data_IF_040464130179
#
_entry.id   IF_040464130179
#
_cell.length_a   1.000
_cell.length_b   1.000
_cell.length_c   1.000
_cell.angle_alpha   90.00
_cell.angle_beta   90.00
_cell.angle_gamma   90.00
#
_symmetry.space_group_name_H-M   'P 1'
#
loop_
_entity.id
_entity.type
_entity.pdbx_description
1 polymer ?
#
# COMPACT_ATOMS: atom_id res chain seq x y z
N UNK A 1 8.56 -1.88 -7.00
CA UNK A 1 8.10 -0.27 -6.51
C UNK A 1 6.97 -0.14 -7.35
N UNK A 2 5.95 0.89 -6.41
CA UNK A 2 4.70 0.64 -7.21
C UNK A 2 4.44 1.87 -7.73
N UNK A 3 3.99 1.77 -9.27
CA UNK A 3 3.86 3.02 -9.96
C UNK A 3 2.95 4.14 -9.39
N UNK A 4 3.37 5.33 -9.20
CA UNK A 4 2.65 6.34 -8.73
C UNK A 4 1.52 6.96 -9.81
N UNK A 5 0.35 6.96 -9.97
CA UNK A 5 -0.90 7.37 -10.88
C UNK A 5 -1.31 6.50 -12.37
N UNK A 6 -1.27 5.35 -11.92
CA UNK A 6 -2.38 4.62 -13.09
C UNK A 6 -3.47 4.10 -11.94
N UNK A 7 -3.90 4.78 -13.19
CA UNK A 7 -5.75 4.44 -12.56
C UNK A 7 -5.94 2.65 -11.65
N UNK A 8 -6.52 2.60 -10.62
CA UNK A 8 -6.95 1.50 -9.97
C UNK A 8 -5.88 0.63 -9.60
N UNK A 9 -4.44 1.48 -9.02
CA UNK A 9 -3.34 0.63 -8.76
C UNK A 9 -2.90 0.83 -7.15
N UNK A 10 -3.73 1.36 -6.31
CA UNK A 10 -3.25 1.64 -5.08
C UNK A 10 -3.41 -0.12 -4.31
N UNK A 11 -2.23 0.11 -3.89
CA UNK A 11 -2.00 -0.94 -2.98
C UNK A 11 -3.24 -1.29 -1.75
N UNK A 12 -3.69 -2.73 -1.68
CA UNK A 12 -5.17 -3.24 -1.29
C UNK A 12 -4.43 -3.77 0.14
N UNK A 13 -3.01 -3.84 0.16
CA UNK A 13 -2.15 -4.54 1.67
C UNK A 13 -1.53 -3.83 2.61
N UNK A 14 -2.25 -3.12 3.55
CA UNK A 14 -1.59 -1.89 4.37
C UNK A 14 0.28 -2.21 5.06
N UNK A 15 0.11 -3.90 5.22
CA UNK A 15 1.18 -4.23 5.83
C UNK A 15 2.54 -4.35 4.90
N UNK A 16 2.56 -3.77 3.76
CA UNK A 16 3.57 -3.52 2.26
C UNK A 16 3.82 -2.43 3.19
N UNK A 17 3.25 -1.23 3.60
CA UNK A 17 3.95 0.06 4.23
C UNK A 17 4.94 -0.01 5.42
N UNK A 18 4.88 -1.42 5.79
CA UNK A 18 5.88 -1.97 7.50
C UNK A 18 7.18 -1.84 6.48
N UNK A 19 7.46 -1.38 5.30
CA UNK A 19 9.24 -1.97 4.82
C UNK A 19 9.75 -0.49 4.52
N UNK A 20 8.86 0.37 4.90
CA UNK A 20 9.19 1.70 4.95
C UNK A 20 9.78 1.82 6.98
N UNK A 21 9.37 0.93 7.23
CA UNK A 21 10.05 1.05 9.19
C UNK A 21 8.66 1.41 9.62
N UNK A 22 8.94 1.09 11.45
CA UNK A 22 8.12 1.57 12.29
C UNK A 22 7.91 2.91 12.81
N UNK A 23 8.87 3.72 12.53
CA UNK A 23 8.05 5.21 12.26
C UNK A 23 7.23 5.54 11.30
N UNK A 24 7.55 5.65 10.07
CA UNK A 24 6.87 5.97 8.65
C UNK A 24 5.75 5.23 8.79
N UNK A 25 5.48 3.70 9.51
CA UNK A 25 4.80 3.57 9.55
C UNK A 25 3.19 3.57 10.46
N UNK A 26 3.70 4.38 11.62
CA UNK A 26 2.98 5.13 12.66
C UNK A 26 2.43 6.12 11.87
N UNK A 27 3.17 6.94 11.44
CA UNK A 27 2.89 8.22 10.72
C UNK A 27 1.76 8.30 9.83
N UNK A 28 2.12 6.82 8.54
CA UNK A 28 0.87 6.65 7.59
C UNK A 28 -0.66 5.94 8.22
N UNK A 29 -0.32 5.25 9.16
CA UNK A 29 -1.62 5.08 10.04
C UNK A 29 -2.41 6.31 10.78
N UNK A 30 -1.49 7.48 11.22
CA UNK A 30 -1.88 8.27 11.51
C UNK A 30 -2.77 9.29 10.45
N UNK A 31 -1.80 9.28 9.14
CA UNK A 31 -2.62 10.12 8.08
C UNK A 31 -3.67 9.72 7.66
N UNK A 32 -3.86 7.94 7.73
CA UNK A 32 -4.80 7.42 7.26
C UNK A 32 -6.20 7.95 8.36
N UNK A 33 -5.85 7.83 9.27
CA UNK A 33 -7.10 8.11 10.29
C UNK A 33 -7.16 9.30 10.07
N UNK A 34 -6.09 10.45 9.65
CA UNK A 34 -6.45 11.94 9.73
C UNK A 34 -7.60 12.11 8.77
N UNK A 35 -7.02 11.60 7.28
CA UNK A 35 -8.07 11.36 6.15
C UNK A 35 -9.52 11.03 6.06
N UNK A 36 -9.49 10.26 7.03
CA UNK A 36 -10.71 9.31 7.13
C UNK A 36 -11.66 10.36 7.73
N UNK A 37 -11.31 11.25 8.75
CA UNK A 37 -11.59 12.12 9.71
C UNK A 37 -12.61 13.16 8.98
N UNK A 38 -11.62 13.38 7.78
CA UNK A 38 -12.05 14.81 6.83
C UNK A 38 -12.69 14.14 5.98
N UNK A 39 -12.76 13.07 5.22
CA UNK A 39 -13.50 12.51 4.07
C UNK A 39 -14.91 12.72 5.02
N UNK A 40 -15.25 12.21 6.39
CA UNK A 40 -16.37 12.02 6.98
C UNK A 40 -16.95 13.29 7.31
N UNK A 41 -16.80 15.01 7.34
CA UNK A 41 -16.96 15.96 7.04
C UNK A 41 -16.59 16.63 8.12
N UNK A 42 -15.55 15.58 9.10
CA UNK A 42 -14.99 16.65 10.64
C UNK A 42 -13.83 17.36 10.35
N UNK A 43 -13.01 17.26 11.37
CA UNK A 43 -11.99 18.49 11.18
C UNK A 43 -10.97 17.88 12.43
N UNK A 44 -9.43 18.37 11.88
CA UNK A 44 -8.58 18.27 12.66
C UNK A 44 -8.17 19.36 13.90
N UNK A 45 -8.06 18.74 15.38
CA UNK A 45 -7.61 20.06 15.85
C UNK A 45 -6.16 20.64 15.42
N UNK A 46 -5.85 21.91 15.40
CA UNK A 46 -4.63 22.42 15.02
C UNK A 46 -3.29 22.98 16.07
N UNK A 47 -4.01 22.57 17.33
CA UNK A 47 -2.82 22.78 18.50
C UNK A 47 -1.94 21.99 18.37
N UNK A 48 -0.63 22.19 18.04
CA UNK A 48 0.64 21.61 17.97
C UNK A 48 0.48 20.23 18.98
N UNK A 49 1.10 19.20 18.45
CA UNK A 49 1.41 18.27 19.31
C UNK A 49 -0.68 17.36 19.86
N UNK A 50 -1.43 17.62 19.64
CA UNK A 50 -3.01 17.31 19.92
C UNK A 50 -3.27 16.58 18.75
N UNK A 51 -3.83 17.56 17.68
CA UNK A 51 -3.82 16.76 16.29
C UNK A 51 -5.17 15.58 15.90
N UNK A 52 -6.27 15.83 17.19
CA UNK A 52 -7.17 15.11 17.73
C UNK A 52 -8.08 15.19 16.28
N UNK A 53 -8.94 13.95 15.83
CA UNK A 53 -9.64 14.21 14.56
C UNK A 53 -11.01 14.11 15.09
N UNK A 54 -12.19 15.08 14.91
CA UNK A 54 -13.57 15.42 15.85
C UNK A 54 -14.52 15.49 14.38
N UNK A 55 -15.50 14.89 14.72
CA UNK A 55 -16.65 14.67 13.59
C UNK A 55 -17.55 15.63 14.43
N UNK A 56 -17.88 16.89 14.36
CA UNK A 56 -18.73 18.23 14.48
C UNK A 56 -19.84 17.83 14.05
N UNK A 57 -21.32 18.27 14.35
CA UNK A 57 -22.28 18.69 13.10
C UNK A 57 -21.88 19.48 11.61
N UNK A 58 -22.54 19.43 10.85
CA UNK A 58 -21.83 20.28 9.73
C UNK A 58 -21.79 21.71 9.68
N UNK A 59 -22.86 22.38 10.32
CA UNK A 59 -23.31 23.94 10.65
C UNK A 59 -22.55 24.07 11.77
N UNK A 60 -22.02 23.20 12.72
CA UNK A 60 -21.35 24.20 13.77
C UNK A 60 -19.78 24.76 13.81
N UNK A 61 -20.09 26.07 13.69
CA UNK A 61 -18.28 27.00 13.43
C UNK A 61 -17.52 26.80 14.92
N UNK A 62 -17.78 26.41 15.99
CA UNK A 62 -17.19 26.60 16.98
C UNK A 62 -16.69 25.47 17.63
N UNK A 63 -16.16 24.56 17.79
CA UNK A 63 -15.58 23.40 17.77
C UNK A 63 -14.57 23.77 18.80
N UNK A 64 -14.70 22.87 19.76
CA UNK A 64 -14.45 22.44 21.20
C UNK A 64 -13.55 20.69 21.04
N UNK A 65 -12.15 21.11 21.12
CA UNK A 65 -11.64 19.73 21.01
C UNK A 65 -11.54 19.08 22.74
N UNK A 66 -12.55 18.25 22.71
CA UNK A 66 -13.26 18.41 23.93
C UNK A 66 -11.87 17.29 24.60
N UNK A 67 -11.37 17.24 26.17
CA UNK A 67 -10.76 16.14 26.94
C UNK A 67 -11.12 14.74 27.34
N UNK A 68 -12.21 14.52 27.14
CA UNK A 68 -12.74 13.43 27.16
C UNK A 68 -11.90 12.28 26.42
N UNK A 69 -11.40 11.30 27.50
CA UNK A 69 -10.78 10.22 27.35
C UNK A 69 -9.68 10.48 27.27
N UNK A 70 -8.93 11.95 27.46
CA UNK A 70 -7.49 12.47 27.48
C UNK A 70 -6.80 12.11 25.91
N UNK A 71 -7.87 12.26 24.83
CA UNK A 71 -7.51 12.70 24.02
C UNK A 71 -7.28 14.26 22.91
N UNK A 72 -8.72 14.82 24.00
CA UNK A 72 -8.40 16.54 23.55
C UNK A 72 -7.76 17.43 24.21
N UNK A 73 -7.25 18.31 23.74
CA UNK A 73 -6.32 18.89 24.38
C UNK A 73 -7.23 20.58 25.01
N UNK A 74 -8.79 20.62 24.98
CA UNK A 74 -9.39 21.21 25.31
C UNK A 74 -9.45 23.23 24.58
N UNK A 75 -8.87 23.46 23.83
CA UNK A 75 -8.63 23.88 22.67
C UNK A 75 -10.55 24.54 22.08
N UNK A 76 -10.40 25.53 21.75
CA UNK A 76 -11.52 26.02 20.93
C UNK A 76 -11.44 26.87 19.91
N UNK A 77 -11.73 26.52 18.86
CA UNK A 77 -11.30 26.98 17.37
C UNK A 77 -12.19 26.97 16.31
N UNK A 78 -12.22 28.16 15.64
CA UNK A 78 -13.02 28.44 14.57
C UNK A 78 -13.04 26.60 13.51
N UNK A 79 -14.07 25.96 12.76
CA UNK A 79 -13.42 25.15 11.60
C UNK A 79 -13.13 25.71 10.65
N UNK A 80 -13.47 26.99 10.08
CA UNK A 80 -13.01 27.37 8.94
C UNK A 80 -11.65 27.91 8.81
N UNK A 81 -11.19 29.07 9.06
CA UNK A 81 -9.62 29.41 9.41
C UNK A 81 -9.16 28.83 10.34
N UNK A 82 -9.43 27.89 11.38
CA UNK A 82 -8.41 26.78 12.40
C UNK A 82 -8.20 27.42 13.47
N UNK A 83 -8.58 29.22 13.71
CA UNK A 83 -7.77 29.88 14.66
C UNK A 83 -8.60 30.28 15.73
N UNK A 84 -8.33 30.70 16.95
CA UNK A 84 -8.95 30.25 17.90
C UNK A 84 -10.82 30.91 17.68
N UNK A 85 -11.60 30.48 18.14
CA UNK A 85 -12.95 30.85 17.90
C UNK A 85 -13.38 32.14 18.18
N UNK A 86 -14.15 32.78 17.27
CA UNK A 86 -14.17 33.95 16.92
C UNK A 86 -15.49 33.98 16.40
N UNK A 87 -16.76 35.25 16.74
CA UNK A 87 -17.84 35.47 15.98
C UNK A 87 -17.16 36.30 14.83
N UNK A 88 -18.22 36.25 13.71
CA UNK A 88 -17.90 37.18 12.69
C UNK A 88 -16.97 36.78 11.71
N UNK A 89 -16.71 37.29 10.44
CA UNK A 89 -16.15 36.56 9.33
C UNK A 89 -14.39 36.09 9.63
N UNK A 90 -13.82 35.23 8.85
CA UNK A 90 -12.19 34.90 9.27
C UNK A 90 -11.72 36.14 8.35
N UNK A 91 -10.44 36.52 9.17
CA UNK A 91 -9.52 36.77 8.68
C UNK A 91 -8.38 36.65 7.43
N UNK A 92 -8.45 35.76 7.30
CA UNK A 92 -7.87 34.84 6.01
C UNK A 92 -8.37 33.85 5.82
N UNK A 93 -8.83 33.44 4.33
CA UNK A 93 -8.99 32.44 3.88
C UNK A 93 -7.40 31.85 2.82
N UNK A 94 -6.56 31.54 3.65
CA UNK A 94 -5.69 30.07 3.14
C UNK A 94 -6.07 29.18 2.75
N UNK A 95 -6.57 29.03 1.25
CA UNK A 95 -7.09 27.76 1.14
C UNK A 95 -5.15 26.89 0.54
N UNK A 96 -4.68 25.97 0.71
CA UNK A 96 -3.66 25.53 0.43
C UNK A 96 -4.01 24.15 -0.54
N UNK A 97 -4.16 24.40 -1.51
CA UNK A 97 -4.25 23.30 -2.80
C UNK A 97 -2.58 23.13 -3.23
N UNK A 98 -2.04 22.79 -2.89
CA UNK A 98 -0.51 21.65 -2.87
C UNK A 98 -0.33 20.75 -4.27
N UNK A 99 -1.01 20.69 -5.65
CA UNK A 99 -1.04 19.33 -6.33
C UNK A 99 0.46 19.24 -6.95
N UNK A 100 0.75 17.56 -6.46
CA UNK A 100 2.33 17.26 -6.73
C UNK A 100 2.44 17.29 -8.13
N UNK A 101 3.35 17.50 -8.92
CA UNK A 101 3.84 17.28 -10.30
C UNK A 101 4.82 16.25 -10.35
N UNK A 102 4.44 15.05 -10.90
CA UNK A 102 5.63 14.06 -11.25
C UNK A 102 6.38 14.01 -12.63
N UNK A 103 7.42 14.31 -12.94
CA UNK A 103 7.99 14.26 -14.22
C UNK A 103 8.41 12.98 -15.14
N UNK A 104 7.47 13.34 -16.29
CA UNK A 104 7.32 12.18 -16.88
C UNK A 104 8.70 10.93 -17.41
N UNK A 105 9.64 11.56 -17.10
CA UNK A 105 11.23 11.21 -18.03
C UNK A 105 11.69 9.48 -17.23
N UNK A 106 11.39 9.91 -15.80
CA UNK A 106 11.66 8.99 -14.79
C UNK A 106 10.65 7.65 -15.22
N UNK A 107 9.60 7.85 -14.80
CA UNK A 107 8.47 7.12 -14.94
C UNK A 107 8.66 5.82 -15.95
N UNK A 108 9.31 6.31 -17.32
CA UNK A 108 9.38 5.86 -18.59
C UNK A 108 10.52 4.45 -19.03
N UNK A 109 11.42 4.46 -17.80
CA UNK A 109 12.49 3.67 -17.42
C UNK A 109 12.47 2.57 -16.14
N UNK A 110 11.46 2.81 -15.80
CA UNK A 110 10.97 2.08 -14.59
C UNK A 110 9.96 0.72 -15.21
N UNK A 111 9.83 0.78 -16.14
CA UNK A 111 8.43 -0.28 -17.14
C UNK A 111 9.08 -1.01 -16.85
N UNK A 112 8.13 -2.24 -15.80
CA UNK A 112 8.78 -3.74 -16.17
C UNK A 112 8.44 -4.71 -17.40
N UNK A 113 7.83 -3.69 -18.87
CA UNK A 113 7.90 -4.34 -19.68
C UNK A 113 8.98 -4.61 -20.54
N UNK A 114 10.25 -4.24 -20.09
CA UNK A 114 11.89 -3.89 -20.70
C UNK A 114 12.45 -5.35 -19.92
N UNK A 115 11.67 -6.07 -19.31
CA UNK A 115 11.99 -7.92 -18.79
C UNK A 115 12.00 -8.64 -19.94
N UNK A 116 11.19 -8.20 -21.19
CA UNK A 116 10.29 -9.29 -21.82
C UNK A 116 11.38 -10.05 -22.63
N UNK A 117 12.83 -9.06 -23.18
CA UNK A 117 13.35 -9.86 -23.92
C UNK A 117 14.58 -11.09 -23.11
N UNK A 118 14.81 -11.07 -21.69
CA UNK A 118 15.67 -12.31 -21.03
C UNK A 118 14.90 -13.06 -20.75
N UNK A 119 13.00 -12.91 -20.62
CA UNK A 119 12.34 -13.94 -20.15
C UNK A 119 12.11 -15.31 -20.97
N UNK A 120 12.71 -14.88 -22.35
CA UNK A 120 12.62 -16.10 -23.29
C UNK A 120 13.67 -17.48 -23.09
N UNK A 121 14.15 -17.14 -21.62
CA UNK A 121 14.96 -18.55 -21.50
C UNK A 121 14.29 -19.06 -20.43
N UNK A 122 14.01 -20.41 -20.78
CA UNK A 122 13.67 -21.82 -19.87
C UNK A 122 12.49 -21.80 -19.91
N UNK A 123 11.33 -21.65 -21.15
CA UNK A 123 10.26 -22.21 -20.31
C UNK A 123 9.99 -24.01 -20.32
N UNK A 124 11.28 -24.14 -20.43
CA UNK A 124 11.28 -25.90 -20.57
C UNK A 124 12.72 -26.18 -19.60
N UNK A 125 12.44 -27.06 -19.01
CA UNK A 125 12.91 -28.03 -18.06
C UNK A 125 13.15 -29.60 -18.02
N UNK A 126 14.23 -30.09 -18.00
CA UNK A 126 14.49 -31.63 -18.20
C UNK A 126 14.01 -32.19 -17.34
N UNK A 127 12.94 -33.34 -16.86
CA UNK A 127 12.78 -34.02 -15.96
C UNK A 127 14.35 -34.69 -14.74
N UNK A 128 14.22 -34.24 -13.20
CA UNK A 128 15.47 -35.02 -12.67
C UNK A 128 15.29 -36.73 -12.42
N UNK A 129 14.01 -37.25 -12.92
CA UNK A 129 14.19 -38.20 -12.71
C UNK A 129 14.51 -39.30 -14.57
N UNK A 130 13.79 -38.64 -14.98
CA UNK A 130 13.92 -39.19 -16.64
C UNK A 130 14.97 -38.36 -17.59
N UNK A 131 14.87 -36.85 -17.34
CA UNK A 131 15.01 -36.20 -18.15
C UNK A 131 14.81 -36.00 -19.72
N UNK A 132 13.27 -36.22 -19.30
CA UNK A 132 12.67 -35.83 -20.75
C UNK A 132 12.36 -34.27 -20.84
N UNK A 133 12.06 -33.80 -21.73
CA UNK A 133 11.68 -32.10 -21.74
C UNK A 133 9.93 -31.68 -21.01
N UNK A 134 10.50 -31.16 -19.94
CA UNK A 134 8.90 -30.34 -19.43
C UNK A 134 8.99 -28.92 -19.52
N UNK A 135 7.49 -28.38 -20.06
CA UNK A 135 7.24 -27.08 -20.01
C UNK A 135 6.54 -26.90 -18.92
N UNK A 136 6.99 -25.44 -18.37
CA UNK A 136 6.22 -24.79 -17.29
C UNK A 136 4.88 -24.54 -17.85
N UNK A 137 3.73 -25.10 -17.63
CA UNK A 137 2.60 -24.07 -17.93
C UNK A 137 1.54 -23.73 -16.88
N UNK A 138 2.25 -22.87 -15.92
CA UNK A 138 1.50 -21.81 -15.01
C UNK A 138 2.22 -21.27 -14.03
N UNK A 139 1.89 -20.84 -13.17
CA UNK A 139 2.18 -19.82 -12.08
C UNK A 139 3.13 -21.13 -10.78
N UNK A 140 2.75 -22.10 -10.80
CA UNK A 140 2.96 -23.37 -10.01
C UNK A 140 4.33 -23.83 -9.75
N UNK A 141 5.09 -23.77 -9.00
CA UNK A 141 6.67 -24.85 -8.85
C UNK A 141 6.23 -26.18 -8.95
N UNK A 142 5.14 -26.88 -8.31
CA UNK A 142 5.27 -27.97 -7.98
C UNK A 142 4.81 -28.82 -10.01
N UNK A 143 5.73 -29.55 -10.30
CA UNK A 143 5.65 -30.10 -11.71
C UNK A 143 5.57 -31.78 -11.43
N UNK A 144 4.66 -32.40 -12.48
CA UNK A 144 4.48 -33.98 -12.63
C UNK A 144 4.79 -33.79 -14.18
N UNK A 145 6.16 -34.90 -13.90
CA UNK A 145 6.51 -35.45 -15.17
C UNK A 145 5.15 -35.91 -16.33
N UNK A 146 5.34 -35.77 -17.50
CA UNK A 146 4.01 -35.90 -18.08
C UNK A 146 4.11 -37.18 -18.52
N UNK A 147 5.38 -38.31 -18.29
CA UNK A 147 5.88 -39.16 -19.35
C UNK A 147 4.97 -40.47 -18.07
N UNK A 148 4.11 -41.18 -18.49
CA UNK A 148 3.27 -41.90 -17.64
C UNK A 148 3.72 -43.25 -17.20
N UNK A 149 5.16 -43.45 -17.61
CA UNK A 149 6.02 -44.34 -16.79
C UNK A 149 6.89 -43.57 -15.54
N UNK A 150 7.01 -42.14 -15.69
CA UNK A 150 7.98 -41.57 -14.60
C UNK A 150 6.95 -41.18 -13.58
N UNK A 151 6.23 -40.25 -13.84
CA UNK A 151 5.41 -39.55 -13.04
C UNK A 151 6.04 -38.89 -11.35
N UNK A 152 6.96 -39.12 -11.76
CA UNK A 152 7.69 -37.98 -10.88
C UNK A 152 7.80 -37.07 -10.62
N UNK A 153 7.36 -36.74 -9.51
CA UNK A 153 6.55 -34.80 -8.75
C UNK A 153 8.08 -34.16 -8.06
N UNK A 154 8.19 -32.88 -8.63
CA UNK A 154 9.40 -32.17 -8.29
C UNK A 154 9.35 -30.70 -8.24
N UNK A 155 10.34 -29.97 -7.82
CA UNK A 155 9.71 -28.59 -7.78
C UNK A 155 10.59 -27.93 -8.81
N UNK A 156 10.23 -27.06 -9.50
CA UNK A 156 10.38 -26.39 -10.83
C UNK A 156 11.82 -25.57 -10.59
N UNK A 157 11.77 -24.69 -9.00
CA UNK A 157 12.65 -23.79 -9.08
C UNK A 157 13.82 -24.81 -8.60
N UNK A 158 13.77 -25.79 -7.58
CA UNK A 158 15.07 -26.63 -7.02
C UNK A 158 15.44 -27.96 -8.11
N UNK A 159 14.80 -28.41 -8.83
CA UNK A 159 14.97 -30.19 -9.85
C UNK A 159 15.11 -30.78 -8.57
N UNK A 160 14.13 -30.60 -7.31
CA UNK A 160 14.18 -31.82 -6.68
C UNK A 160 12.89 -32.51 -6.46
N UNK A 161 12.70 -34.00 -6.14
CA UNK A 161 11.53 -33.86 -5.28
C UNK A 161 10.38 -32.80 -5.03
N UNK A 162 9.48 -32.81 -5.02
CA UNK A 162 8.41 -31.97 -4.47
C UNK A 162 8.56 -32.37 -3.23
N UNK A 163 8.47 -31.21 -1.67
CA UNK A 163 8.62 -31.43 -0.40
C UNK A 163 7.89 -30.63 0.09
N UNK A 164 7.61 -30.02 1.34
CA UNK A 164 6.79 -29.15 2.28
C UNK A 164 7.65 -27.99 2.61
N UNK A 165 8.62 -27.81 2.52
CA UNK A 165 9.57 -26.84 2.37
C UNK A 165 9.78 -26.14 1.05
N UNK A 166 9.85 -26.80 -0.05
CA UNK A 166 9.50 -26.07 -1.55
C UNK A 166 7.44 -25.46 -1.26
N UNK A 167 6.95 -26.09 -0.99
CA UNK A 167 5.38 -25.73 -0.85
C UNK A 167 5.10 -24.35 0.57
N UNK A 168 6.00 -24.35 1.65
CA UNK A 168 6.36 -22.92 2.15
C UNK A 168 7.41 -22.04 1.46
N UNK A 169 8.78 -21.93 0.53
CA UNK A 169 9.48 -21.22 0.62
C UNK A 169 9.23 -20.82 -0.98
N UNK A 170 8.32 -21.31 -1.98
CA UNK A 170 8.32 -20.86 -3.29
C UNK A 170 7.19 -22.05 -3.91
N UNK A 171 5.94 -21.95 -3.74
CA UNK A 171 4.95 -22.81 -4.13
C UNK A 171 4.23 -22.48 -5.62
N UNK A 172 4.74 -21.05 -5.70
CA UNK A 172 4.08 -19.95 -7.02
C UNK A 172 5.60 -19.13 -7.45
N UNK A 173 5.47 -18.57 -8.45
CA UNK A 173 6.48 -17.79 -9.15
C UNK A 173 5.52 -16.20 -8.58
#
# INVERSE_FOLDING_TARGET
MVYSGCPDSLIKELHHFRILGEEQYNRYQRYGAEECVLQMGGVLCPTPGCGAGLLPEPEVRKIVCEPSNGLGCGFVFCRECKEEYHDGECSTLLSSQEGYMIDKHEAMRARWEEASRETIKKTTKPCPSCHVPVEKNGGCMHMKCPRAQCRFEWCWNCGLEWNRTCMGDHWFD
#
